data_IF_889811404163
#
_entry.id   IF_889811404163
#
_cell.length_a   1.000
_cell.length_b   1.000
_cell.length_c   1.000
_cell.angle_alpha   90.00
_cell.angle_beta   90.00
_cell.angle_gamma   90.00
#
_symmetry.space_group_name_H-M   'P 1'
#
loop_
_entity.id
_entity.type
_entity.pdbx_description
1 polymer ?
#
# COMPACT_ATOMS: atom_id res chain seq x y z
N UNK A 1 -44.59 6.71 3.39
CA UNK A 1 -45.53 7.51 3.97
C UNK A 1 -45.53 7.65 5.69
N UNK A 2 -45.54 8.57 6.29
CA UNK A 2 -45.70 8.44 7.61
C UNK A 2 -47.24 8.50 8.20
N UNK A 3 -47.97 7.57 8.79
CA UNK A 3 -49.05 7.31 9.47
C UNK A 3 -48.51 7.68 11.02
N UNK A 4 -49.70 8.87 11.12
CA UNK A 4 -49.70 9.26 12.82
C UNK A 4 -50.65 8.24 13.42
N UNK A 5 -51.09 7.93 14.29
CA UNK A 5 -51.92 7.77 15.48
C UNK A 5 -52.25 8.85 16.26
N UNK A 6 -53.22 8.81 17.05
CA UNK A 6 -53.82 10.06 17.62
C UNK A 6 -54.58 8.94 18.61
N UNK A 7 -54.14 9.32 20.01
CA UNK A 7 -54.60 8.62 21.26
C UNK A 7 -56.30 9.21 21.68
N UNK A 8 -56.77 8.68 21.30
CA UNK A 8 -58.31 8.87 21.80
C UNK A 8 -59.04 8.22 22.68
N UNK A 9 -58.79 9.50 23.85
CA UNK A 9 -58.98 8.51 25.28
C UNK A 9 -59.91 10.05 25.91
N UNK A 10 -60.96 9.42 26.19
CA UNK A 10 -61.81 10.43 26.54
C UNK A 10 -61.98 10.97 28.19
N UNK A 11 -61.28 10.38 28.74
CA UNK A 11 -60.38 11.24 30.51
C UNK A 11 -59.33 10.96 30.62
N UNK A 12 -58.11 11.79 30.88
CA UNK A 12 -56.30 11.56 31.05
C UNK A 12 -55.92 10.20 32.26
N UNK A 13 -54.93 9.95 31.76
CA UNK A 13 -53.62 10.31 31.36
C UNK A 13 -53.19 8.46 31.58
N UNK A 14 -52.55 7.88 31.49
CA UNK A 14 -51.40 7.83 30.76
C UNK A 14 -51.00 6.04 30.02
N UNK A 15 -52.06 5.62 28.95
CA UNK A 15 -51.29 4.35 28.61
C UNK A 15 -51.53 4.55 26.96
N UNK A 16 -50.61 5.13 26.21
CA UNK A 16 -49.94 4.86 24.82
C UNK A 16 -48.67 4.93 24.80
N UNK A 17 -48.13 3.94 24.86
CA UNK A 17 -46.66 3.61 24.93
C UNK A 17 -46.40 3.33 23.56
N UNK A 18 -45.36 3.88 23.59
CA UNK A 18 -44.94 3.86 21.67
C UNK A 18 -44.84 5.10 20.98
N UNK A 19 -43.68 5.34 19.88
CA UNK A 19 -43.78 6.30 18.96
C UNK A 19 -45.03 6.44 18.36
N UNK A 20 -45.63 8.12 17.89
CA UNK A 20 -47.31 8.26 17.61
C UNK A 20 -46.74 8.62 16.37
N UNK A 21 -45.27 7.98 15.74
CA UNK A 21 -45.09 8.32 13.95
C UNK A 21 -44.55 6.71 13.80
N UNK A 22 -45.53 5.96 12.95
CA UNK A 22 -44.65 4.48 12.39
C UNK A 22 -43.58 4.64 11.46
N UNK A 23 -42.67 4.69 11.20
CA UNK A 23 -42.23 4.48 10.11
C UNK A 23 -41.79 3.35 9.30
N UNK A 24 -42.48 2.92 7.73
CA UNK A 24 -42.59 2.07 6.78
C UNK A 24 -41.26 2.13 6.03
N UNK A 25 -40.49 1.07 6.34
CA UNK A 25 -39.34 1.03 4.93
C UNK A 25 -39.67 1.48 3.96
N UNK A 26 -39.13 2.49 2.87
CA UNK A 26 -39.41 2.23 1.68
C UNK A 26 -38.87 1.28 0.57
N UNK A 27 -39.51 -0.13 0.25
CA UNK A 27 -39.49 -0.54 -0.86
C UNK A 27 -39.29 0.04 -2.11
N UNK A 28 -38.00 -0.28 -2.99
CA UNK A 28 -38.04 0.12 -4.68
C UNK A 28 -37.76 -1.46 -5.06
N UNK A 29 -38.89 -2.03 -6.28
CA UNK A 29 -38.74 -3.16 -6.68
C UNK A 29 -39.00 -2.56 -8.24
N UNK A 30 -38.08 -4.15 -8.95
CA UNK A 30 -39.18 -3.96 -10.73
C UNK A 30 -40.67 -4.70 -10.63
N UNK A 31 -41.17 -4.38 -11.15
CA UNK A 31 -42.43 -5.40 -11.19
C UNK A 31 -41.98 -6.76 -12.25
N UNK A 32 -43.07 -7.76 -12.30
CA UNK A 32 -42.69 -8.38 -13.77
C UNK A 32 -42.38 -8.27 -14.77
N UNK A 33 -41.89 -8.58 -15.75
CA UNK A 33 -41.90 -8.22 -17.23
C UNK A 33 -43.07 -8.32 -17.93
N UNK A 34 -43.77 -7.53 -19.04
CA UNK A 34 -44.67 -8.01 -19.42
C UNK A 34 -44.71 -9.21 -20.57
N UNK A 35 -45.44 -9.74 -21.34
CA UNK A 35 -45.66 -10.68 -21.86
C UNK A 35 -44.68 -9.59 -23.32
N UNK A 36 -44.34 -10.48 -24.51
CA UNK A 36 -44.09 -10.06 -25.39
C UNK A 36 -44.79 -9.63 -26.54
N UNK A 37 -45.06 -8.02 -27.19
CA UNK A 37 -45.50 -7.60 -28.29
C UNK A 37 -45.44 -8.85 -29.39
N UNK A 38 -46.05 -8.74 -30.38
CA UNK A 38 -46.25 -9.48 -31.49
C UNK A 38 -45.15 -8.56 -32.21
N UNK A 39 -44.53 -9.69 -33.36
CA UNK A 39 -43.43 -9.19 -33.83
C UNK A 39 -43.50 -7.96 -34.95
N UNK A 40 -42.77 -7.51 -34.77
CA UNK A 40 -42.75 -5.87 -35.66
C UNK A 40 -42.47 -6.40 -37.19
N UNK A 41 -43.16 -6.51 -38.25
CA UNK A 41 -42.63 -6.62 -39.61
C UNK A 41 -41.96 -5.79 -40.18
N UNK A 42 -41.48 -4.54 -39.99
CA UNK A 42 -41.16 -3.85 -40.40
C UNK A 42 -39.08 -4.27 -40.01
N UNK A 43 -38.98 -4.56 -39.02
CA UNK A 43 -37.65 -4.70 -38.28
C UNK A 43 -37.63 -6.17 -37.75
N UNK A 44 -38.07 -6.95 -37.48
CA UNK A 44 -37.93 -8.55 -37.53
C UNK A 44 -37.98 -8.46 -35.52
N UNK A 45 -38.20 -7.78 -34.37
CA UNK A 45 -37.80 -7.95 -32.93
C UNK A 45 -39.08 -7.62 -32.82
N UNK A 46 -39.45 -8.24 -31.67
CA UNK A 46 -40.56 -8.05 -30.28
C UNK A 46 -40.14 -7.36 -29.49
N UNK A 47 -40.39 -7.28 -28.50
CA UNK A 47 -40.14 -6.31 -27.21
C UNK A 47 -40.91 -6.53 -25.86
N UNK A 48 -40.59 -6.17 -24.99
CA UNK A 48 -41.34 -6.35 -23.34
C UNK A 48 -41.22 -5.38 -22.70
N UNK A 49 -41.93 -4.79 -21.77
CA UNK A 49 -41.45 -4.28 -20.83
C UNK A 49 -41.48 -4.16 -18.73
N UNK A 50 -41.31 -3.48 -18.15
CA UNK A 50 -41.45 -3.96 -16.72
C UNK A 50 -41.49 -2.12 -15.99
N UNK A 51 -42.00 -2.06 -15.01
CA UNK A 51 -42.31 -0.57 -14.25
C UNK A 51 -41.45 -0.88 -13.27
N UNK A 52 -40.57 0.26 -12.76
CA UNK A 52 -40.53 0.44 -11.22
C UNK A 52 -41.06 1.01 -10.35
N UNK A 53 -41.41 0.41 -9.16
CA UNK A 53 -42.68 0.51 -8.46
C UNK A 53 -41.42 1.10 -7.09
N UNK A 54 -41.41 2.48 -6.68
CA UNK A 54 -41.06 3.33 -5.59
C UNK A 54 -42.29 3.74 -5.23
N UNK A 55 -41.71 3.55 -3.24
CA UNK A 55 -42.46 4.53 -2.20
C UNK A 55 -41.96 5.74 -2.12
N UNK A 56 -41.01 6.28 -2.69
CA UNK A 56 -40.50 7.49 -2.39
C UNK A 56 -39.63 7.74 -3.91
N UNK A 57 -40.01 9.53 -4.07
CA UNK A 57 -39.39 10.21 -5.45
C UNK A 57 -37.93 10.20 -5.32
N UNK A 58 -37.11 10.02 -4.26
CA UNK A 58 -35.54 9.75 -4.30
C UNK A 58 -34.78 7.99 -4.87
N UNK A 59 -35.78 7.34 -4.87
CA UNK A 59 -34.81 6.13 -4.90
C UNK A 59 -35.94 5.67 -5.77
N UNK A 60 -34.92 5.14 -7.13
CA UNK A 60 -34.92 4.70 -8.50
C UNK A 60 -34.26 3.23 -8.37
N UNK A 61 -35.42 2.43 -9.21
CA UNK A 61 -34.23 1.39 -9.66
C UNK A 61 -33.71 1.30 -10.94
N UNK A 62 -32.60 0.33 -10.87
CA UNK A 62 -31.62 0.52 -11.42
C UNK A 62 -31.39 -0.37 -12.68
N UNK A 63 -31.66 -0.35 -13.84
CA UNK A 63 -31.48 -1.15 -15.21
C UNK A 63 -32.60 -0.65 -15.89
N UNK A 64 -32.42 -1.52 -17.14
CA UNK A 64 -33.57 -0.47 -18.38
C UNK A 64 -35.02 -1.67 -18.13
N UNK A 65 -36.09 -0.47 -18.35
CA UNK A 65 -37.54 -1.04 -18.03
C UNK A 65 -37.88 -1.63 -19.64
N UNK A 66 -36.91 -1.68 -20.72
CA UNK A 66 -37.58 -2.33 -22.17
C UNK A 66 -36.22 -3.33 -22.54
N UNK A 67 -36.72 -4.73 -22.63
CA UNK A 67 -35.96 -5.55 -23.62
C UNK A 67 -36.83 -6.25 -24.89
N UNK A 68 -35.65 -6.62 -26.05
CA UNK A 68 -36.02 -6.41 -27.35
C UNK A 68 -35.08 -7.67 -27.54
N UNK A 69 -35.72 -8.54 -28.81
CA UNK A 69 -35.46 -9.84 -29.34
C UNK A 69 -35.69 -9.84 -30.79
N UNK A 70 -35.29 -11.26 -31.74
CA UNK A 70 -35.40 -11.27 -33.01
C UNK A 70 -36.34 -12.41 -32.96
N UNK A 71 -37.40 -12.60 -34.35
CA UNK A 71 -38.04 -13.54 -34.38
C UNK A 71 -37.99 -14.80 -35.66
N UNK A 72 -38.23 -16.38 -35.48
CA UNK A 72 -37.45 -17.22 -36.32
C UNK A 72 -38.95 -18.03 -36.65
N UNK A 73 -38.67 -19.12 -37.57
CA UNK A 73 -39.36 -19.64 -38.56
C UNK A 73 -39.60 -21.25 -37.35
N UNK A 74 -40.91 -22.23 -37.46
CA UNK A 74 -40.53 -23.17 -36.51
C UNK A 74 -41.74 -24.17 -36.75
N UNK A 75 -42.09 -25.45 -36.18
CA UNK A 75 -42.65 -26.23 -36.05
C UNK A 75 -43.74 -26.26 -35.22
N UNK A 76 -45.32 -26.11 -35.38
CA UNK A 76 -46.26 -26.52 -34.57
C UNK A 76 -45.87 -27.63 -33.16
N UNK A 77 -46.83 -27.17 -32.47
CA UNK A 77 -46.50 -28.28 -31.42
C UNK A 77 -47.15 -29.75 -31.87
N UNK A 78 -46.66 -31.07 -31.94
CA UNK A 78 -47.46 -32.16 -31.99
C UNK A 78 -48.94 -32.41 -31.35
N UNK A 79 -49.81 -32.76 -31.76
CA UNK A 79 -51.37 -33.03 -31.38
C UNK A 79 -50.89 -34.08 -30.06
N UNK A 80 -51.93 -34.18 -29.70
CA UNK A 80 -52.04 -35.11 -28.61
C UNK A 80 -52.07 -36.63 -29.22
N UNK A 81 -51.80 -37.80 -28.35
CA UNK A 81 -51.80 -38.91 -29.19
C UNK A 81 -53.01 -39.16 -29.30
N UNK A 82 -52.95 -40.13 -30.19
CA UNK A 82 -53.99 -40.61 -30.87
C UNK A 82 -54.64 -41.37 -29.10
N UNK A 83 -55.77 -42.22 -29.24
CA UNK A 83 -56.19 -43.56 -28.37
C UNK A 83 -55.13 -45.07 -28.57
N UNK A 84 -54.93 -45.96 -27.62
CA UNK A 84 -54.35 -46.76 -28.16
C UNK A 84 -54.65 -48.06 -29.19
N UNK A 85 -54.11 -48.23 -30.45
CA UNK A 85 -55.20 -49.29 -30.91
C UNK A 85 -55.17 -50.59 -30.32
N UNK A 86 -55.85 -51.21 -30.31
CA UNK A 86 -56.04 -52.79 -29.56
C UNK A 86 -55.68 -53.68 -29.91
N UNK A 87 -55.96 -53.47 -31.41
CA UNK A 87 -55.49 -54.76 -32.81
C UNK A 87 -53.85 -54.77 -32.68
N UNK A 88 -53.20 -53.58 -32.82
CA UNK A 88 -51.81 -53.45 -33.09
C UNK A 88 -50.94 -52.34 -32.01
N UNK A 89 -51.79 -51.92 -30.98
CA UNK A 89 -50.64 -51.67 -29.94
C UNK A 89 -49.95 -50.48 -30.02
N UNK A 90 -50.19 -49.77 -30.93
CA UNK A 90 -49.61 -48.40 -31.55
C UNK A 90 -50.25 -47.26 -31.34
N UNK A 91 -49.94 -45.96 -30.82
CA UNK A 91 -50.94 -44.58 -31.05
C UNK A 91 -49.60 -43.41 -31.78
N UNK A 92 -50.23 -42.16 -32.45
CA UNK A 92 -49.64 -41.58 -33.08
C UNK A 92 -50.60 -40.25 -33.10
N UNK A 93 -49.65 -39.35 -33.84
CA UNK A 93 -49.61 -37.50 -33.35
C UNK A 93 -49.15 -37.56 -34.43
N UNK A 94 -49.59 -35.51 -34.78
CA UNK A 94 -49.13 -34.93 -36.13
C UNK A 94 -49.24 -33.62 -35.13
N UNK A 95 -48.26 -32.91 -36.19
CA UNK A 95 -47.96 -31.46 -36.31
C UNK A 95 -47.63 -30.58 -38.05
N UNK A 96 -48.14 -29.57 -37.70
CA UNK A 96 -47.73 -28.45 -38.82
C UNK A 96 -46.86 -27.58 -39.17
N UNK A 97 -46.23 -26.99 -40.38
CA UNK A 97 -45.21 -26.08 -40.42
C UNK A 97 -45.85 -24.88 -40.90
N UNK A 98 -45.22 -24.02 -39.55
CA UNK A 98 -45.94 -22.42 -39.47
C UNK A 98 -45.06 -21.37 -40.24
N UNK A 99 -44.87 -20.67 -41.81
CA UNK A 99 -43.93 -19.78 -41.31
C UNK A 99 -44.28 -18.41 -42.15
N UNK A 100 -43.96 -17.51 -41.47
CA UNK A 100 -44.10 -15.48 -42.04
C UNK A 100 -43.55 -14.96 -42.81
N UNK A 101 -42.97 -15.49 -43.64
CA UNK A 101 -42.72 -15.29 -44.75
C UNK A 101 -41.81 -15.95 -45.97
N UNK A 102 -41.31 -16.37 -46.89
CA UNK A 102 -41.23 -16.94 -48.32
C UNK A 102 -40.18 -18.33 -48.56
N UNK A 103 -40.27 -18.15 -47.21
CA UNK A 103 -39.17 -19.71 -47.58
C UNK A 103 -39.99 -20.90 -46.83
N UNK A 104 -40.32 -21.63 -47.17
CA UNK A 104 -41.60 -22.76 -46.84
C UNK A 104 -41.52 -24.20 -47.03
N UNK A 105 -40.27 -24.32 -46.41
CA UNK A 105 -40.06 -25.88 -45.65
C UNK A 105 -39.45 -25.78 -44.28
N UNK A 106 -39.92 -26.62 -43.39
CA UNK A 106 -39.67 -27.07 -42.41
C UNK A 106 -39.00 -28.74 -42.92
N UNK A 107 -37.78 -28.70 -41.66
CA UNK A 107 -37.09 -30.22 -42.34
C UNK A 107 -37.40 -31.38 -41.11
N UNK A 108 -37.95 -32.35 -41.30
CA UNK A 108 -38.84 -33.69 -40.93
C UNK A 108 -39.99 -34.45 -40.93
N UNK A 109 -40.16 -35.15 -40.77
CA UNK A 109 -41.76 -35.45 -40.50
C UNK A 109 -42.33 -34.50 -39.63
N UNK A 110 -43.70 -34.89 -40.21
CA UNK A 110 -45.19 -34.23 -39.37
C UNK A 110 -46.37 -35.31 -39.01
N UNK A 111 -45.47 -36.60 -39.15
CA UNK A 111 -46.23 -37.51 -37.95
C UNK A 111 -45.59 -38.38 -37.39
N UNK A 112 -45.59 -39.07 -36.16
CA UNK A 112 -44.96 -39.78 -35.28
C UNK A 112 -46.20 -41.05 -34.37
N UNK A 113 -45.20 -42.25 -34.64
CA UNK A 113 -46.07 -43.45 -33.91
C UNK A 113 -44.77 -44.35 -33.03
N UNK A 114 -45.50 -44.77 -31.87
CA UNK A 114 -44.81 -45.38 -30.96
C UNK A 114 -45.98 -46.25 -30.02
N UNK A 115 -45.25 -47.71 -29.67
CA UNK A 115 -45.80 -48.23 -28.99
C UNK A 115 -46.39 -47.68 -27.61
N UNK A 116 -47.39 -48.80 -26.76
CA UNK A 116 -48.19 -48.09 -25.52
C UNK A 116 -47.43 -48.44 -24.17
N UNK A 117 -46.95 -48.06 -23.02
CA UNK A 117 -46.07 -48.29 -22.11
C UNK A 117 -47.15 -48.49 -20.80
N UNK A 118 -46.82 -49.72 -20.02
CA UNK A 118 -47.36 -49.93 -18.43
C UNK A 118 -46.95 -49.23 -17.46
N UNK A 119 -47.70 -48.80 -16.39
CA UNK A 119 -47.53 -48.33 -14.69
C UNK A 119 -48.20 -48.21 -13.64
N UNK A 120 -47.52 -47.60 -12.75
CA UNK A 120 -47.79 -48.17 -11.04
C UNK A 120 -48.83 -46.78 -10.67
N UNK A 121 -50.15 -46.99 -10.25
CA UNK A 121 -51.01 -46.55 -9.93
C UNK A 121 -50.07 -45.31 -8.73
N UNK A 122 -50.85 -43.97 -8.23
CA UNK A 122 -50.32 -43.04 -7.07
C UNK A 122 -50.35 -44.38 -6.34
N UNK A 123 -49.72 -43.50 -4.66
CA UNK A 123 -49.73 -44.34 -3.67
C UNK A 123 -50.84 -43.78 -2.94
N UNK A 124 -52.07 -44.51 -2.47
CA UNK A 124 -52.95 -43.99 -1.53
C UNK A 124 -52.64 -43.17 -0.57
N UNK A 125 -53.38 -42.36 0.14
CA UNK A 125 -53.42 -41.66 1.28
C UNK A 125 -52.52 -42.46 2.23
N UNK A 126 -52.44 -42.57 3.45
CA UNK A 126 -51.76 -43.18 4.47
C UNK A 126 -53.18 -43.40 5.64
N UNK A 127 -53.09 -45.05 6.19
CA UNK A 127 -54.18 -44.52 7.57
C UNK A 127 -53.86 -43.98 8.24
N UNK A 128 -55.09 -43.56 9.32
CA UNK A 128 -54.65 -43.60 10.52
C UNK A 128 -53.55 -44.88 11.26
N UNK A 129 -53.53 -43.68 12.53
CA UNK A 129 -52.22 -44.90 13.01
C UNK A 129 -52.54 -45.79 14.01
N UNK A 130 -52.41 -46.85 13.57
CA UNK A 130 -52.75 -47.90 14.74
C UNK A 130 -52.05 -47.67 15.67
N UNK A 131 -52.56 -47.50 17.50
CA UNK A 131 -52.29 -47.26 18.06
C UNK A 131 -51.76 -48.88 18.77
N UNK A 132 -52.27 -50.16 18.64
CA UNK A 132 -51.47 -51.34 19.03
C UNK A 132 -50.10 -51.35 18.66
N UNK A 133 -49.12 -51.21 17.63
CA UNK A 133 -48.35 -51.79 17.05
C UNK A 133 -47.74 -50.23 16.53
N UNK A 134 -47.82 -49.06 16.59
CA UNK A 134 -47.10 -47.90 16.13
C UNK A 134 -46.89 -47.33 14.70
N UNK A 135 -47.96 -47.78 13.71
CA UNK A 135 -47.88 -48.08 12.27
C UNK A 135 -49.10 -47.34 11.41
N UNK A 136 -48.37 -46.79 10.72
CA UNK A 136 -49.03 -46.01 9.12
C UNK A 136 -49.36 -47.19 8.03
N UNK A 137 -50.36 -47.52 7.05
CA UNK A 137 -49.81 -48.27 5.75
C UNK A 137 -50.20 -47.81 5.16
N UNK A 138 -50.24 -47.97 3.57
CA UNK A 138 -50.55 -46.81 1.93
C UNK A 138 -50.25 -48.54 1.33
N UNK A 139 -51.07 -48.42 -0.02
CA UNK A 139 -51.11 -49.04 -0.75
C UNK A 139 -50.88 -48.66 -2.65
N UNK A 140 -50.58 -49.09 -3.28
CA UNK A 140 -50.62 -48.76 -4.78
C UNK A 140 -51.01 -50.09 -5.52
N UNK A 141 -51.67 -49.80 -6.45
CA UNK A 141 -51.90 -50.87 -7.87
C UNK A 141 -51.15 -50.94 -8.99
N UNK A 142 -50.88 -51.64 -9.53
CA UNK A 142 -50.04 -52.02 -11.42
C UNK A 142 -51.39 -51.84 -11.85
N UNK A 143 -51.47 -50.95 -13.19
CA UNK A 143 -52.35 -50.72 -14.34
C UNK A 143 -51.79 -51.31 -15.24
N UNK A 144 -52.34 -52.71 -15.50
CA UNK A 144 -51.70 -53.25 -17.09
C UNK A 144 -52.91 -53.41 -17.82
N UNK A 145 -52.48 -52.78 -19.31
CA UNK A 145 -53.42 -53.87 -20.50
C UNK A 145 -53.29 -55.31 -21.05
N UNK A 146 -52.49 -55.19 -20.70
CA UNK A 146 -52.11 -56.88 -21.04
C UNK A 146 -51.28 -58.14 -20.14
N UNK A 147 -51.59 -59.08 -19.29
CA UNK A 147 -51.48 -59.62 -18.39
C UNK A 147 -49.96 -60.29 -18.14
N UNK A 148 -49.21 -60.29 -19.04
CA UNK A 148 -47.70 -61.27 -18.91
C UNK A 148 -46.42 -60.65 -18.25
N UNK A 149 -46.32 -59.14 -17.98
CA UNK A 149 -45.30 -58.98 -16.94
C UNK A 149 -45.80 -57.88 -16.37
N UNK A 150 -45.39 -58.08 -15.07
CA UNK A 150 -45.73 -57.66 -13.67
C UNK A 150 -44.66 -56.16 -13.12
N UNK A 151 -45.52 -54.81 -12.77
CA UNK A 151 -44.71 -53.78 -12.30
C UNK A 151 -43.80 -54.47 -11.27
N UNK A 152 -42.57 -53.87 -11.72
CA UNK A 152 -41.24 -54.18 -10.45
C UNK A 152 -41.61 -53.05 -9.35
N UNK A 153 -41.46 -53.80 -7.75
CA UNK A 153 -41.45 -53.15 -6.68
C UNK A 153 -42.58 -53.22 -6.17
N UNK A 154 -42.98 -53.36 -4.46
CA UNK A 154 -43.58 -53.42 -3.68
C UNK A 154 -44.91 -52.65 -4.32
N UNK A 155 -46.31 -53.07 -3.77
CA UNK A 155 -47.41 -52.77 -3.89
C UNK A 155 -47.93 -52.28 -2.32
N UNK A 156 -47.40 -51.95 -1.47
CA UNK A 156 -47.45 -51.85 0.17
C UNK A 156 -46.03 -51.13 0.85
N UNK A 157 -46.68 -50.27 2.00
CA UNK A 157 -45.72 -49.20 2.48
C UNK A 157 -45.65 -49.08 3.71
N UNK A 158 -44.95 -48.82 5.14
CA UNK A 158 -45.70 -49.03 6.50
C UNK A 158 -44.56 -47.58 7.14
N UNK A 159 -45.07 -46.80 7.74
CA UNK A 159 -43.96 -46.10 8.61
C UNK A 159 -44.82 -45.78 9.82
N UNK A 160 -43.57 -45.29 10.57
CA UNK A 160 -43.79 -45.62 11.86
C UNK A 160 -44.56 -44.12 12.35
N UNK A 161 -45.76 -44.10 13.51
CA UNK A 161 -46.14 -42.92 13.63
C UNK A 161 -45.32 -41.81 14.65
N UNK A 162 -45.98 -40.26 14.14
CA UNK A 162 -44.84 -39.15 14.65
C UNK A 162 -45.72 -39.16 15.94
N UNK A 163 -44.72 -39.00 17.18
CA UNK A 163 -44.90 -38.70 18.68
C UNK A 163 -44.44 -37.41 18.97
N UNK A 164 -45.48 -36.21 19.49
CA UNK A 164 -45.21 -35.35 20.05
C UNK A 164 -45.63 -35.11 21.29
N UNK A 165 -44.93 -33.91 22.23
CA UNK A 165 -45.49 -33.72 23.53
C UNK A 165 -46.42 -32.78 23.00
N UNK A 166 -47.40 -32.07 23.69
CA UNK A 166 -48.16 -30.86 23.79
C UNK A 166 -47.55 -29.79 24.56
N UNK A 167 -47.76 -28.46 23.55
CA UNK A 167 -47.48 -27.65 24.32
C UNK A 167 -47.70 -27.38 26.47
N UNK A 168 -46.89 -26.65 26.64
CA UNK A 168 -46.88 -26.91 28.72
C UNK A 168 -48.73 -25.99 28.78
N UNK A 169 -48.93 -26.23 29.43
CA UNK A 169 -50.13 -25.17 30.08
C UNK A 169 -49.43 -24.02 30.56
N UNK A 170 -50.57 -23.15 31.21
CA UNK A 170 -50.50 -21.99 31.54
C UNK A 170 -49.75 -22.05 33.53
N UNK A 171 -48.94 -21.49 34.18
CA UNK A 171 -48.41 -21.81 35.23
C UNK A 171 -49.79 -21.78 36.09
N UNK A 172 -49.99 -22.48 37.56
CA UNK A 172 -50.94 -22.53 38.56
C UNK A 172 -50.88 -21.22 39.28
N UNK A 173 -51.55 -20.39 40.07
CA UNK A 173 -51.41 -19.54 41.33
C UNK A 173 -50.44 -20.85 42.08
N UNK A 174 -49.37 -19.66 42.74
CA UNK A 174 -48.73 -20.08 43.33
C UNK A 174 -49.64 -20.86 45.10
N UNK A 175 -48.77 -21.96 45.41
CA UNK A 175 -49.95 -22.54 46.40
C UNK A 175 -49.54 -22.29 47.79
N UNK A 176 -50.11 -21.30 48.51
CA UNK A 176 -49.94 -20.83 49.91
C UNK A 176 -49.56 -21.89 51.01
N UNK A 177 -49.16 -23.13 50.75
CA UNK A 177 -48.71 -24.32 51.47
C UNK A 177 -47.48 -24.71 51.72
N UNK A 178 -47.20 -24.46 50.53
CA UNK A 178 -46.04 -25.67 50.61
C UNK A 178 -45.05 -24.48 49.20
N UNK A 179 -45.29 -22.98 48.75
CA UNK A 179 -44.70 -22.22 48.11
C UNK A 179 -44.22 -22.80 46.58
N UNK A 180 -44.69 -23.73 46.08
CA UNK A 180 -44.53 -24.11 44.81
C UNK A 180 -45.92 -23.55 43.46
N UNK A 181 -45.53 -23.63 42.90
CA UNK A 181 -46.37 -23.77 41.18
C UNK A 181 -46.05 -24.39 40.36
N UNK A 182 -47.22 -25.01 39.79
CA UNK A 182 -47.04 -25.85 38.46
C UNK A 182 -47.73 -26.12 37.33
N UNK A 183 -46.98 -26.88 36.22
CA UNK A 183 -47.77 -26.74 34.93
C UNK A 183 -47.73 -28.47 34.48
N UNK A 184 -48.28 -28.39 33.36
CA UNK A 184 -48.42 -29.87 32.91
C UNK A 184 -48.53 -29.68 30.83
N UNK A 185 -48.13 -30.58 30.85
CA UNK A 185 -48.81 -31.12 29.12
C UNK A 185 -48.28 -32.66 29.14
N UNK A 186 -49.29 -33.03 27.55
CA UNK A 186 -49.94 -34.05 27.35
C UNK A 186 -48.95 -35.08 26.53
N UNK A 187 -48.81 -35.96 26.56
CA UNK A 187 -48.10 -36.28 25.06
C UNK A 187 -49.26 -37.04 24.32
N UNK A 188 -49.14 -36.32 22.82
CA UNK A 188 -50.28 -36.34 21.93
C UNK A 188 -50.62 -38.14 21.03
N UNK A 189 -50.35 -39.32 21.95
CA UNK A 189 -50.85 -40.84 21.98
C UNK A 189 -52.01 -40.78 22.42
N UNK A 190 -52.59 -42.21 21.83
CA UNK A 190 -54.25 -42.24 22.91
C UNK A 190 -53.92 -43.66 23.62
N UNK A 191 -52.63 -43.73 24.37
CA UNK A 191 -52.61 -44.89 25.05
C UNK A 191 -51.48 -44.95 26.00
N UNK A 192 -50.45 -44.30 26.22
CA UNK A 192 -48.88 -44.21 26.80
C UNK A 192 -48.17 -43.65 26.60
N UNK A 193 -48.34 -43.03 28.25
CA UNK A 193 -46.84 -41.70 28.62
C UNK A 193 -45.66 -42.33 27.91
N UNK A 194 -45.39 -43.35 28.01
CA UNK A 194 -44.28 -44.09 27.73
C UNK A 194 -43.57 -43.76 26.69
N UNK A 195 -43.88 -43.24 25.09
CA UNK A 195 -43.64 -43.05 24.47
C UNK A 195 -43.17 -41.58 24.05
N UNK A 196 -43.54 -40.68 25.13
CA UNK A 196 -42.60 -39.50 25.44
C UNK A 196 -41.64 -39.34 25.93
N UNK A 197 -40.37 -39.38 25.91
CA UNK A 197 -39.25 -38.85 26.59
C UNK A 197 -39.51 -37.73 27.35
N UNK A 198 -39.33 -37.59 28.72
CA UNK A 198 -39.09 -36.54 29.56
C UNK A 198 -40.36 -36.37 30.69
N UNK A 199 -40.60 -35.04 31.32
CA UNK A 199 -41.40 -35.15 32.12
C UNK A 199 -42.84 -34.82 31.89
N UNK A 200 -43.83 -34.48 32.27
CA UNK A 200 -45.34 -34.55 32.14
C UNK A 200 -46.07 -33.14 33.40
N UNK A 201 -44.91 -33.05 33.91
CA UNK A 201 -45.62 -32.38 35.23
C UNK A 201 -44.24 -31.44 35.28
N UNK A 202 -44.23 -29.96 35.56
CA UNK A 202 -42.75 -29.17 36.17
C UNK A 202 -43.34 -28.28 36.86
N UNK A 203 -42.39 -28.12 38.05
CA UNK A 203 -42.71 -27.78 39.24
C UNK A 203 -41.60 -26.62 39.87
N UNK A 204 -42.03 -25.18 39.40
CA UNK A 204 -41.14 -24.08 40.11
C UNK A 204 -41.22 -23.37 41.81
N UNK A 205 -40.46 -23.33 42.40
CA UNK A 205 -40.21 -22.43 43.68
C UNK A 205 -40.91 -20.81 43.32
N UNK A 206 -41.53 -20.09 44.01
CA UNK A 206 -41.79 -19.13 44.36
C UNK A 206 -41.18 -18.68 44.80
N UNK A 207 -40.94 -16.89 44.31
CA UNK A 207 -39.81 -16.12 44.84
C UNK A 207 -40.18 -15.04 45.18
N UNK A 208 -39.63 -14.15 46.22
CA UNK A 208 -39.85 -12.98 46.67
C UNK A 208 -38.57 -11.57 46.63
N UNK A 209 -39.29 -10.56 45.97
CA UNK A 209 -37.87 -9.53 45.21
C UNK A 209 -38.45 -8.64 45.88
N UNK A 210 -37.27 -7.78 45.94
CA UNK A 210 -37.50 -6.00 46.16
C UNK A 210 -37.65 -5.83 44.86
N UNK A 211 -38.81 -4.64 44.72
CA UNK A 211 -38.84 -3.94 43.42
C UNK A 211 -37.83 -2.94 43.36
N UNK A 212 -37.20 -1.91 42.16
CA UNK A 212 -36.17 -1.02 41.93
C UNK A 212 -36.68 -0.04 42.99
N UNK A 213 -35.48 0.63 43.37
CA UNK A 213 -35.76 1.66 43.83
C UNK A 213 -36.73 2.85 43.18
N UNK A 214 -37.44 3.78 43.58
CA UNK A 214 -38.14 5.07 43.03
C UNK A 214 -36.69 6.01 42.66
N UNK A 215 -37.21 6.94 42.01
CA UNK A 215 -35.63 7.94 41.81
C UNK A 215 -36.40 8.61 42.79
N UNK A 216 -35.30 9.12 43.44
CA UNK A 216 -35.14 10.39 44.54
C UNK A 216 -35.66 11.55 44.35
N UNK A 217 -36.74 11.85 44.90
CA UNK A 217 -37.45 13.08 45.67
C UNK A 217 -36.69 13.75 45.45
N UNK A 218 -36.94 15.21 44.98
CA UNK A 218 -35.99 16.63 45.20
C UNK A 218 -35.77 16.78 46.65
N UNK A 219 -34.38 17.60 46.90
CA UNK A 219 -34.61 17.93 48.18
C UNK A 219 -35.43 18.85 48.86
N UNK A 220 -36.05 18.44 50.28
CA UNK A 220 -36.94 19.32 51.24
C UNK A 220 -36.93 20.75 51.15
N UNK A 221 -35.65 21.00 51.18
CA UNK A 221 -35.04 22.48 50.59
C UNK A 221 -34.12 22.68 50.15
N UNK A 222 -33.85 24.33 49.63
CA UNK A 222 -32.99 24.26 48.27
C UNK A 222 -31.78 24.86 49.22
N UNK A 223 -31.62 24.79 50.51
CA UNK A 223 -30.41 24.92 51.15
C UNK A 223 -29.75 23.96 52.14
N UNK A 224 -30.70 22.84 52.28
CA UNK A 224 -30.13 22.24 53.27
C UNK A 224 -31.61 20.81 53.32
N UNK A 225 -31.42 19.91 53.21
CA UNK A 225 -32.29 18.89 53.28
C UNK A 225 -32.51 17.31 53.28
N UNK A 226 -33.31 16.91 52.99
CA UNK A 226 -33.59 15.52 52.87
C UNK A 226 -34.09 14.95 51.65
N UNK A 227 -33.30 13.89 50.87
CA UNK A 227 -34.03 13.61 49.84
C UNK A 227 -34.58 12.08 50.30
N UNK A 228 -35.37 11.34 49.92
CA UNK A 228 -36.33 9.88 49.70
C UNK A 228 -36.18 8.90 48.62
N UNK A 229 -36.62 7.79 48.62
CA UNK A 229 -36.39 7.02 47.53
C UNK A 229 -37.19 5.83 48.22
N UNK A 230 -38.33 4.92 47.92
CA UNK A 230 -39.24 4.28 48.11
C UNK A 230 -38.80 2.90 47.12
N UNK A 231 -39.03 1.17 47.81
CA UNK A 231 -39.22 0.18 47.14
C UNK A 231 -40.29 -0.11 47.60
N UNK A 232 -41.14 -1.05 46.80
CA UNK A 232 -41.98 -2.23 47.47
C UNK A 232 -41.80 -3.57 47.00
N UNK A 233 -42.18 -4.30 48.24
CA UNK A 233 -42.11 -5.20 48.42
C UNK A 233 -43.00 -6.50 47.52
N UNK A 234 -42.02 -7.24 46.26
CA UNK A 234 -43.34 -8.26 45.73
C UNK A 234 -42.81 -9.18 46.17
N UNK A 235 -43.68 -9.73 47.15
CA UNK A 235 -44.09 -11.00 47.41
C UNK A 235 -45.68 -11.57 46.61
N UNK A 236 -45.30 -13.20 46.09
CA UNK A 236 -45.92 -14.00 45.43
C UNK A 236 -46.79 -14.38 46.82
N UNK A 237 -47.04 -14.26 48.32
CA UNK A 237 -47.15 -15.22 49.29
C UNK A 237 -46.96 -14.11 50.53
N UNK A 238 -48.18 -14.07 51.18
CA UNK A 238 -48.97 -13.62 52.36
C UNK A 238 -47.74 -13.28 53.50
N UNK A 239 -46.76 -14.36 53.81
CA UNK A 239 -45.99 -14.38 54.85
C UNK A 239 -44.64 -14.52 54.66
N UNK A 240 -43.76 -13.99 53.31
CA UNK A 240 -42.89 -13.57 53.29
C UNK A 240 -42.69 -12.02 53.20
N UNK A 241 -41.95 -11.83 53.85
CA UNK A 241 -41.35 -9.94 54.15
C UNK A 241 -39.89 -10.03 53.42
N UNK A 242 -40.03 -9.48 52.87
CA UNK A 242 -38.55 -8.36 52.24
C UNK A 242 -38.18 -7.79 53.02
N UNK A 243 -36.80 -8.80 53.69
CA UNK A 243 -35.74 -8.02 54.96
C UNK A 243 -35.00 -6.72 54.80
N UNK A 244 -35.17 -6.22 55.30
CA UNK A 244 -34.74 -4.36 55.47
C UNK A 244 -35.20 -3.52 55.12
N UNK A 245 -35.41 -2.35 54.82
CA UNK A 245 -36.45 -0.86 54.61
C UNK A 245 -36.73 -1.24 53.53
N UNK A 246 -38.26 -0.59 53.35
CA UNK A 246 -38.25 -0.19 51.85
C UNK A 246 -38.09 1.24 51.79
N UNK A 247 -38.18 2.14 52.66
CA UNK A 247 -37.82 3.44 52.60
C UNK A 247 -36.16 3.84 52.80
N UNK A 248 -35.59 4.65 52.02
CA UNK A 248 -33.89 5.27 51.99
C UNK A 248 -34.11 6.47 52.15
N UNK A 249 -33.54 7.11 53.00
CA UNK A 249 -33.36 8.67 53.28
C UNK A 249 -31.62 9.22 53.44
N UNK A 250 -31.62 10.21 52.83
CA UNK A 250 -29.77 10.87 52.78
C UNK A 250 -30.07 12.04 52.68
N UNK A 251 -29.19 13.24 53.24
CA UNK A 251 -28.67 14.45 53.46
C UNK A 251 -28.92 15.21 52.02
N UNK A 252 -29.36 16.03 51.77
CA UNK A 252 -28.62 17.15 50.47
C UNK A 252 -28.60 18.18 50.84
N UNK A 253 -26.97 18.96 50.29
CA UNK A 253 -26.55 20.01 50.61
C UNK A 253 -26.39 20.78 49.49
N UNK A 254 -26.74 21.98 49.57
CA UNK A 254 -26.84 23.27 48.96
C UNK A 254 -25.66 23.81 47.79
N UNK A 255 -26.17 24.15 46.13
CA UNK A 255 -25.46 24.05 45.15
C UNK A 255 -24.01 25.07 45.20
N UNK A 256 -23.42 23.99 44.84
CA UNK A 256 -21.73 25.04 44.37
C UNK A 256 -21.81 25.92 43.68
N UNK A 257 -20.56 27.02 44.29
CA UNK A 257 -20.31 28.09 43.72
C UNK A 257 -20.37 27.44 42.39
N UNK A 258 -20.01 29.15 41.17
CA UNK A 258 -19.45 28.83 40.00
C UNK A 258 -18.40 28.77 39.67
N UNK A 259 -17.77 27.87 39.04
CA UNK A 259 -16.17 27.44 38.98
C UNK A 259 -15.45 28.95 38.45
N UNK A 260 -14.23 28.92 39.19
CA UNK A 260 -12.96 29.95 39.10
C UNK A 260 -12.97 30.21 37.81
N UNK A 261 -12.28 30.80 37.31
CA UNK A 261 -11.47 30.93 36.09
C UNK A 261 -10.45 30.03 36.08
N UNK A 262 -9.71 29.45 34.69
CA UNK A 262 -8.17 28.25 35.24
C UNK A 262 -7.01 28.92 35.58
N UNK A 263 -6.27 28.48 36.27
CA UNK A 263 -5.28 28.80 36.83
C UNK A 263 -4.06 29.36 36.22
N UNK A 264 -3.98 28.75 34.56
CA UNK A 264 -3.53 29.00 33.55
C UNK A 264 -4.37 29.61 32.72
N UNK A 265 -3.31 30.69 32.01
CA UNK A 265 -4.42 31.47 30.44
C UNK A 265 -4.10 30.75 29.37
N UNK A 266 -3.29 29.20 29.61
CA UNK A 266 -2.89 28.03 28.45
C UNK A 266 -2.89 26.91 29.14
N UNK A 267 -2.65 25.55 28.85
CA UNK A 267 -2.43 24.58 28.57
C UNK A 267 -3.55 23.53 30.29
N UNK A 268 -2.84 22.85 30.65
CA UNK A 268 -2.76 22.48 31.49
C UNK A 268 -3.07 23.24 32.99
N UNK A 269 -4.27 23.30 33.51
CA UNK A 269 -4.35 24.20 35.36
C UNK A 269 -5.48 23.43 35.86
N UNK A 270 -6.02 23.89 36.81
CA UNK A 270 -6.60 23.58 37.67
C UNK A 270 -8.05 24.99 38.16
N UNK A 271 -9.44 24.83 38.17
CA UNK A 271 -10.06 25.58 38.40
C UNK A 271 -11.13 24.90 39.62
N UNK A 272 -11.26 25.87 40.43
CA UNK A 272 -11.42 25.65 42.12
C UNK A 272 -13.12 25.97 42.15
N UNK A 273 -14.11 25.30 43.27
CA UNK A 273 -15.03 26.22 43.51
C UNK A 273 -15.53 25.72 44.87
N UNK A 274 -16.11 26.26 45.64
CA UNK A 274 -16.47 26.29 46.86
C UNK A 274 -17.65 25.76 47.61
N UNK A 275 -17.84 24.88 48.37
CA UNK A 275 -19.78 24.72 48.91
C UNK A 275 -19.90 26.06 49.11
N UNK A 276 -21.03 26.60 48.95
CA UNK A 276 -21.16 27.53 49.59
C UNK A 276 -22.42 27.30 50.42
N UNK A 277 -22.24 28.13 51.43
CA UNK A 277 -22.88 27.99 53.56
C UNK A 277 -22.15 27.10 53.80
N UNK A 278 -21.09 26.21 53.86
CA UNK A 278 -20.27 25.36 54.75
C UNK A 278 -19.58 26.06 55.43
N UNK A 279 -19.85 25.14 56.84
CA UNK A 279 -19.06 25.82 58.05
C UNK A 279 -17.41 24.92 57.68
N UNK A 280 -17.16 24.25 57.03
CA UNK A 280 -16.42 23.49 56.96
C UNK A 280 -15.70 24.09 54.89
N UNK A 281 -14.74 24.84 54.56
CA UNK A 281 -14.91 25.03 53.17
C UNK A 281 -14.10 23.66 52.83
N UNK A 282 -15.12 23.41 51.69
CA UNK A 282 -15.21 22.08 50.78
C UNK A 282 -14.59 23.11 49.71
N UNK A 283 -13.40 22.94 49.20
CA UNK A 283 -12.83 23.15 47.78
C UNK A 283 -12.71 21.72 46.43
N UNK A 284 -13.53 21.97 45.93
CA UNK A 284 -13.66 21.18 44.86
C UNK A 284 -12.58 21.53 43.81
N UNK A 285 -11.73 20.74 43.36
CA UNK A 285 -10.53 20.95 42.06
C UNK A 285 -11.05 20.22 40.93
N UNK A 286 -11.10 20.64 39.76
CA UNK A 286 -11.08 19.97 38.24
C UNK A 286 -10.01 20.51 37.38
N UNK A 287 -9.46 19.90 36.99
CA UNK A 287 -8.35 20.09 35.69
C UNK A 287 -9.30 20.63 34.51
N UNK A 288 -8.78 21.82 34.04
CA UNK A 288 -9.25 22.57 33.01
C UNK A 288 -7.66 22.13 31.84
N UNK A 289 -8.11 22.19 30.82
CA UNK A 289 -7.62 22.05 29.53
C UNK A 289 -7.60 23.48 28.51
N UNK A 290 -6.66 24.42 28.30
CA UNK A 290 -6.93 25.96 27.77
C UNK A 290 -6.16 25.35 26.27
N UNK A 291 -6.73 25.22 25.48
CA UNK A 291 -6.01 24.99 24.14
C UNK A 291 -5.25 26.39 23.54
N UNK A 292 -4.81 26.37 22.88
CA UNK A 292 -3.88 27.53 22.22
C UNK A 292 -2.33 28.17 22.96
N UNK A 293 -1.34 27.69 23.52
CA UNK A 293 -0.28 27.97 24.34
C UNK A 293 0.71 28.50 23.20
N UNK A 294 1.41 29.28 23.60
CA UNK A 294 2.96 29.52 23.21
C UNK A 294 3.71 28.29 23.41
N UNK A 295 3.85 27.48 21.73
CA UNK A 295 4.85 26.38 21.65
C UNK A 295 5.86 26.70 21.28
N UNK A 296 7.12 27.00 22.43
CA UNK A 296 8.43 27.20 22.01
C UNK A 296 9.02 26.39 21.03
N UNK A 297 10.09 26.95 20.11
CA UNK A 297 10.33 25.86 18.86
C UNK A 297 11.53 25.05 19.83
N UNK A 298 11.42 23.66 18.79
CA UNK A 298 12.53 22.92 19.39
C UNK A 298 13.42 22.58 18.12
N UNK A 299 14.58 22.47 18.68
CA UNK A 299 15.29 21.95 17.57
C UNK A 299 15.52 21.06 16.58
N UNK A 300 15.24 20.17 15.44
CA UNK A 300 15.17 19.12 14.41
C UNK A 300 16.43 18.37 14.46
N UNK A 301 16.56 17.48 13.82
CA UNK A 301 17.64 16.67 13.24
C UNK A 301 19.02 17.43 13.11
N UNK A 302 20.01 16.84 13.41
CA UNK A 302 21.16 17.49 12.74
C UNK A 302 21.56 16.64 10.86
N UNK A 303 21.65 18.10 9.87
CA UNK A 303 21.91 17.39 8.86
C UNK A 303 23.53 17.42 8.69
N UNK A 304 23.94 16.26 7.88
CA UNK A 304 25.83 16.48 8.03
C UNK A 304 26.03 16.21 6.45
N UNK A 305 26.96 17.44 6.14
CA UNK A 305 27.42 17.47 4.76
C UNK A 305 28.32 16.06 4.15
N UNK A 306 28.55 15.48 3.23
CA UNK A 306 30.11 14.68 3.11
C UNK A 306 31.30 15.84 3.50
N UNK A 307 32.33 15.32 3.71
CA UNK A 307 33.92 16.06 3.80
C UNK A 307 34.03 16.68 2.45
N UNK A 308 34.55 17.68 2.41
CA UNK A 308 34.71 19.04 1.51
C UNK A 308 35.68 18.49 0.55
N UNK A 309 36.65 17.76 1.14
CA UNK A 309 37.59 17.07 0.61
C UNK A 309 37.76 15.45 0.33
N UNK A 310 38.17 15.12 -1.27
CA UNK A 310 38.22 13.65 -1.57
C UNK A 310 39.62 13.11 -0.50
N UNK A 311 40.48 13.91 -0.15
CA UNK A 311 41.67 13.69 0.23
C UNK A 311 42.45 14.44 1.46
N UNK A 312 43.05 14.54 2.13
CA UNK A 312 43.48 15.05 2.89
C UNK A 312 42.54 16.08 4.33
N UNK A 313 42.93 16.90 4.69
CA UNK A 313 42.10 17.43 5.70
C UNK A 313 40.98 18.01 5.05
N UNK A 314 39.96 18.65 4.94
CA UNK A 314 38.62 18.80 4.82
C UNK A 314 37.65 19.68 5.84
N UNK A 315 36.38 19.80 5.70
CA UNK A 315 35.22 20.19 6.87
C UNK A 315 34.02 19.15 6.18
N UNK A 316 33.54 18.98 7.29
CA UNK A 316 31.57 18.92 7.05
C UNK A 316 31.03 19.63 8.16
N UNK A 317 29.60 19.91 7.63
CA UNK A 317 28.94 20.87 8.03
C UNK A 317 27.87 20.62 8.93
N UNK A 318 27.66 20.75 9.70
CA UNK A 318 26.42 19.92 10.64
C UNK A 318 25.04 21.49 10.58
N UNK A 319 23.89 21.09 9.82
CA UNK A 319 23.18 22.04 10.27
C UNK A 319 21.43 21.40 10.38
N UNK A 320 20.60 22.05 10.67
CA UNK A 320 19.48 22.06 11.49
C UNK A 320 18.37 23.13 11.54
N UNK A 321 17.13 22.40 11.61
CA UNK A 321 16.07 23.96 11.53
C UNK A 321 14.91 23.53 12.76
N UNK A 322 15.07 24.48 13.07
CA UNK A 322 14.04 25.22 14.52
C UNK A 322 12.28 24.51 13.94
N UNK A 323 12.07 23.37 14.03
CA UNK A 323 10.97 22.74 13.18
C UNK A 323 10.22 21.12 14.05
N UNK A 324 10.81 21.15 15.53
CA UNK A 324 10.39 20.14 15.93
C UNK A 324 9.76 19.74 17.16
N UNK A 325 9.33 20.91 17.91
CA UNK A 325 8.41 21.64 16.83
C UNK A 325 8.60 23.06 16.58
N UNK A 326 7.92 23.43 15.52
CA UNK A 326 7.93 25.47 14.72
C UNK A 326 7.46 26.16 15.99
N UNK A 327 7.89 26.99 16.44
CA UNK A 327 7.74 27.81 17.13
C UNK A 327 6.26 28.54 16.94
N UNK A 328 5.23 28.55 18.22
CA UNK A 328 3.67 28.98 17.89
C UNK A 328 3.59 29.92 18.52
N UNK A 329 2.72 30.75 18.23
CA UNK A 329 1.71 31.59 18.86
C UNK A 329 2.76 32.66 19.72
N UNK A 330 3.62 33.10 19.46
CA UNK A 330 4.91 33.80 20.16
C UNK A 330 5.50 32.99 21.03
N UNK A 331 5.59 31.69 20.88
CA UNK A 331 6.34 31.09 21.90
C UNK A 331 8.56 31.33 21.32
N UNK A 332 9.09 31.32 22.28
CA UNK A 332 10.46 31.30 22.28
C UNK A 332 11.12 30.32 20.49
N UNK A 333 12.16 31.32 20.16
CA UNK A 333 12.83 30.92 18.86
C UNK A 333 13.88 29.75 19.79
N UNK A 334 13.90 28.46 18.65
CA UNK A 334 15.16 27.37 19.39
C UNK A 334 16.75 28.30 19.70
N UNK A 335 17.02 28.19 20.91
CA UNK A 335 18.54 28.81 21.87
C UNK A 335 20.01 27.55 21.22
N UNK A 336 20.60 28.57 20.36
CA UNK A 336 21.91 27.86 19.70
C UNK A 336 21.89 28.10 18.52
N UNK A 337 23.25 27.60 17.67
CA UNK A 337 23.51 27.72 16.58
C UNK A 337 22.61 26.95 15.58
N UNK A 338 21.90 27.31 14.26
CA UNK A 338 22.07 26.34 13.57
C UNK A 338 22.21 25.76 12.78
N UNK A 339 23.49 26.00 12.18
CA UNK A 339 24.73 25.24 11.76
C UNK A 339 26.43 25.33 12.76
N UNK A 340 27.03 24.45 12.60
CA UNK A 340 28.44 24.59 12.81
C UNK A 340 29.28 23.80 11.92
N UNK A 341 30.47 23.64 11.69
CA UNK A 341 31.80 23.00 10.94
C UNK A 341 32.82 22.33 11.81
N UNK A 342 33.60 20.90 11.49
CA UNK A 342 34.33 20.43 12.09
C UNK A 342 35.48 19.93 10.96
N UNK A 343 36.31 19.63 11.31
CA UNK A 343 37.65 19.07 10.39
C UNK A 343 37.05 17.73 10.20
N UNK A 344 37.32 17.70 9.15
CA UNK A 344 37.28 15.83 8.97
C UNK A 344 38.44 15.79 7.97
N UNK A 345 39.13 14.21 8.37
CA UNK A 345 40.30 13.73 7.50
C UNK A 345 39.74 12.49 6.75
N UNK A 346 40.70 12.45 5.93
CA UNK A 346 40.20 11.71 5.01
C UNK A 346 41.51 10.54 5.08
N UNK A 347 41.65 9.21 4.59
CA UNK A 347 42.88 8.64 4.72
C UNK A 347 43.63 8.83 3.65
N UNK A 348 42.39 9.32 3.05
CA UNK A 348 43.27 9.42 0.96
C UNK A 348 44.60 10.55 1.00
N UNK A 349 45.48 10.05 0.78
CA UNK A 349 46.70 11.60 0.65
C UNK A 349 46.56 11.84 -0.73
N UNK A 350 46.33 13.00 -0.57
CA UNK A 350 46.29 13.94 -1.73
C UNK A 350 47.59 13.86 -3.01
N UNK A 351 46.81 13.90 -4.47
CA UNK A 351 47.64 14.26 -5.40
C UNK A 351 48.96 15.19 -5.37
N UNK A 352 49.98 15.15 -5.52
CA UNK A 352 51.01 15.97 -5.08
C UNK A 352 51.31 16.86 -6.61
N UNK A 353 51.13 17.28 -7.76
CA UNK A 353 51.35 17.71 -8.65
C UNK A 353 52.78 18.00 -8.64
N UNK A 354 53.81 17.73 -10.01
CA UNK A 354 55.27 18.04 -10.16
C UNK A 354 55.09 19.73 -10.60
N UNK A 355 56.21 20.24 -9.73
CA UNK A 355 56.67 21.59 -10.46
C UNK A 355 58.18 21.56 -10.63
N UNK A 356 58.41 22.70 -11.80
CA UNK A 356 59.39 21.94 -12.04
C UNK A 356 61.11 23.09 -11.07
N UNK A 357 61.82 22.36 -11.10
CA UNK A 357 63.19 22.63 -10.36
C UNK A 357 63.79 24.26 -10.67
N UNK A 358 64.16 24.67 -10.09
CA UNK A 358 65.10 26.06 -10.90
C UNK A 358 66.19 25.47 -11.84
N UNK A 359 66.43 26.09 -12.67
CA UNK A 359 67.46 25.86 -13.78
C UNK A 359 68.57 26.26 -13.47
N UNK A 360 69.35 24.95 -14.44
CA UNK A 360 70.54 24.86 -13.86
C UNK A 360 71.52 25.91 -14.76
N UNK A 361 72.37 26.28 -14.51
CA UNK A 361 73.44 27.34 -15.26
C UNK A 361 73.32 26.81 -16.72
N UNK A 362 73.71 27.89 -17.30
CA UNK A 362 73.80 27.44 -19.03
C UNK A 362 74.81 26.98 -18.96
N UNK A 363 75.45 26.06 -19.83
CA UNK A 363 76.47 25.19 -20.70
C UNK A 363 77.30 26.29 -21.33
N UNK A 364 78.82 25.90 -21.67
CA UNK A 364 79.25 26.88 -22.65
C UNK A 364 78.87 26.47 -23.72
N UNK A 365 78.72 27.59 -24.98
CA UNK A 365 78.71 27.25 -26.43
C UNK A 365 79.14 26.39 -26.93
N UNK A 366 78.19 25.64 -27.91
CA UNK A 366 78.69 24.28 -28.61
C UNK A 366 80.35 24.91 -29.48
N UNK A 367 80.46 26.16 -29.76
CA UNK A 367 81.34 26.77 -30.74
C UNK A 367 82.06 28.10 -30.36
N UNK A 368 83.71 27.85 -30.44
CA UNK A 368 83.93 29.09 -29.81
C UNK A 368 83.80 30.75 -30.17
N UNK A 369 83.66 30.43 -31.72
CA UNK A 369 83.30 31.68 -32.42
C UNK A 369 82.15 31.29 -33.54
N UNK A 370 81.87 32.09 -34.69
CA UNK A 370 80.87 32.37 -35.55
C UNK A 370 79.47 31.73 -34.84
N UNK A 371 79.15 31.57 -33.50
CA UNK A 371 78.08 31.44 -33.31
C UNK A 371 77.90 30.49 -32.08
N UNK A 372 76.62 29.89 -31.95
CA UNK A 372 76.49 28.28 -31.63
C UNK A 372 75.61 28.40 -30.31
N UNK A 373 74.63 27.01 -29.61
CA UNK A 373 74.06 27.10 -28.52
C UNK A 373 74.57 26.80 -27.83
N UNK A 374 73.93 27.17 -26.58
CA UNK A 374 74.05 26.93 -24.96
C UNK A 374 72.91 26.40 -24.53
N UNK A 375 72.84 24.87 -23.37
CA UNK A 375 71.98 24.50 -23.27
C UNK A 375 71.99 24.74 -21.43
N UNK A 376 70.57 24.80 -21.09
CA UNK A 376 69.84 24.55 -19.51
C UNK A 376 69.12 23.23 -19.10
N UNK A 377 69.63 22.59 -18.26
CA UNK A 377 68.20 21.81 -17.65
C UNK A 377 67.70 21.94 -16.45
N UNK A 378 66.72 21.35 -16.05
CA UNK A 378 65.79 21.45 -15.11
C UNK A 378 65.03 19.89 -14.42
N UNK A 379 64.63 20.09 -13.59
CA UNK A 379 63.84 18.51 -13.48
C UNK A 379 62.29 18.70 -13.00
N UNK A 380 61.52 17.54 -12.97
CA UNK A 380 60.09 17.76 -11.89
C UNK A 380 60.28 17.33 -10.45
N UNK A 381 61.26 18.18 -10.07
CA UNK A 381 61.57 17.71 -8.74
C UNK A 381 61.35 18.63 -7.46
N UNK A 382 60.41 20.03 -8.15
CA UNK A 382 60.21 20.72 -6.85
C UNK A 382 58.66 21.04 -6.50
N UNK A 383 57.38 20.21 -6.55
CA UNK A 383 57.94 19.11 -5.74
C UNK A 383 57.98 18.29 -6.96
N UNK A 384 58.28 16.85 -6.81
CA UNK A 384 58.45 15.47 -7.35
C UNK A 384 56.71 15.14 -7.56
N UNK A 385 55.93 15.19 -9.08
CA UNK A 385 54.76 14.21 -8.85
C UNK A 385 54.79 13.10 -7.89
N UNK A 386 53.55 13.00 -7.14
CA UNK A 386 53.27 11.48 -6.28
C UNK A 386 51.52 11.39 -6.41
N UNK A 387 51.50 10.35 -6.00
CA UNK A 387 50.32 10.19 -5.76
C UNK A 387 48.96 10.16 -6.13
N UNK A 388 49.53 10.17 -7.39
CA UNK A 388 48.41 10.20 -8.81
C UNK A 388 48.53 11.89 -9.32
N UNK A 389 49.16 12.46 -8.60
CA UNK A 389 49.73 13.92 -9.53
C UNK A 389 50.07 14.51 -11.07
N UNK A 390 50.21 15.50 -11.72
CA UNK A 390 50.07 15.49 -13.11
C UNK A 390 51.92 15.70 -12.65
N UNK A 391 52.36 15.49 -13.77
CA UNK A 391 53.99 15.81 -14.10
C UNK A 391 53.71 17.51 -14.78
N UNK A 392 55.24 17.40 -14.39
CA UNK A 392 55.34 18.76 -15.30
C UNK A 392 55.35 19.48 -16.42
N UNK A 393 54.55 19.91 -16.49
CA UNK A 393 54.24 20.75 -18.39
C UNK A 393 55.52 21.38 -18.75
N UNK A 394 56.31 21.10 -19.89
CA UNK A 394 57.19 21.77 -20.80
C UNK A 394 58.30 20.97 -21.01
N UNK A 395 59.23 21.84 -21.56
CA UNK A 395 60.73 21.08 -21.71
C UNK A 395 61.59 20.98 -20.75
N UNK A 396 61.79 20.05 -20.40
CA UNK A 396 63.11 19.48 -19.22
C UNK A 396 64.58 20.19 -20.01
N UNK A 397 64.64 20.40 -21.38
CA UNK A 397 65.94 21.53 -21.71
C UNK A 397 65.56 22.46 -22.10
N UNK A 398 66.21 23.62 -22.13
CA UNK A 398 66.01 24.95 -22.99
C UNK A 398 67.45 25.29 -23.58
N UNK A 399 67.20 25.72 -24.77
CA UNK A 399 68.49 26.24 -25.47
C UNK A 399 68.29 27.75 -26.03
N UNK A 400 69.57 28.14 -25.73
CA UNK A 400 69.61 30.01 -26.56
C UNK A 400 70.83 30.03 -27.06
N UNK A 401 70.50 30.51 -28.26
CA UNK A 401 71.53 30.96 -29.08
C UNK A 401 73.15 31.35 -28.58
N UNK A 402 73.93 31.55 -28.87
CA UNK A 402 74.89 32.62 -28.24
C UNK A 402 75.42 33.60 -29.69
N UNK A 403 75.88 34.70 -28.82
CA UNK A 403 76.20 35.67 -29.59
C UNK A 403 77.23 35.28 -30.50
N UNK A 404 77.69 35.79 -32.00
CA UNK A 404 78.41 35.58 -33.29
C UNK A 404 79.65 36.14 -32.47
N UNK A 405 80.67 35.60 -32.44
CA UNK A 405 81.88 36.21 -32.54
C UNK A 405 82.28 36.04 -33.45
N UNK A 406 83.60 36.79 -34.16
CA UNK A 406 83.67 36.81 -35.40
C UNK A 406 85.08 35.81 -34.90
N UNK A 407 85.30 34.92 -35.77
CA UNK A 407 86.28 33.38 -36.02
C UNK A 407 87.48 34.69 -36.89
N UNK A 408 88.70 34.36 -36.69
CA UNK A 408 89.82 35.37 -37.19
C UNK A 408 89.97 33.91 -38.02
N UNK A 409 90.00 34.02 -39.54
CA UNK A 409 90.69 33.22 -40.30
C UNK A 409 91.96 33.34 -40.55
N UNK A 410 92.99 32.80 -40.09
CA UNK A 410 94.82 33.16 -40.80
C UNK A 410 94.85 32.22 -41.63
N UNK A 411 94.93 32.64 -42.89
CA UNK A 411 96.08 32.36 -44.25
C UNK A 411 97.35 32.35 -43.55
N UNK A 412 97.85 30.83 -43.88
CA UNK A 412 99.50 31.37 -43.43
C UNK A 412 99.93 30.55 -44.76
N UNK A 413 100.14 31.28 -45.53
CA UNK A 413 101.21 31.01 -46.84
C UNK A 413 102.57 30.55 -46.65
N UNK A 414 102.99 29.28 -46.79
CA UNK A 414 104.09 28.84 -46.53
C UNK A 414 105.17 29.06 -48.28
N UNK A 415 106.02 28.88 -47.97
CA UNK A 415 107.16 28.68 -48.70
C UNK A 415 108.08 27.97 -47.66
N UNK A 416 108.74 26.99 -48.24
CA UNK A 416 109.62 25.90 -47.67
C UNK A 416 110.47 25.57 -48.63
N UNK A 417 111.50 25.99 -48.52
CA UNK A 417 112.88 25.44 -49.21
C UNK A 417 113.76 24.72 -48.64
N UNK A 418 113.96 23.56 -49.49
CA UNK A 418 115.21 22.36 -48.60
C UNK A 418 116.04 22.56 -49.20
N UNK A 419 117.53 22.67 -48.76
CA UNK A 419 118.84 23.24 -49.07
C UNK A 419 119.64 21.80 -49.38
N UNK A 420 119.34 20.81 -49.66
CA UNK A 420 120.20 19.23 -49.25
C UNK A 420 119.87 18.58 -51.33
N UNK A 421 121.03 17.93 -51.75
CA UNK A 421 120.94 17.86 -52.94
C UNK A 421 119.79 16.57 -53.19
N UNK A 422 120.09 15.79 -51.69
CA UNK A 422 119.34 14.32 -51.66
C UNK A 422 118.18 14.40 -51.85
N UNK A 423 117.30 15.09 -52.40
CA UNK A 423 115.64 15.08 -52.64
C UNK A 423 115.65 14.97 -54.23
N UNK A 424 115.13 13.40 -53.77
CA UNK A 424 114.57 12.62 -54.96
C UNK A 424 113.29 13.36 -55.82
N UNK A 425 113.19 13.16 -56.81
CA UNK A 425 111.83 13.93 -57.71
C UNK A 425 110.98 13.07 -56.93
N UNK A 426 110.30 12.15 -56.10
CA UNK A 426 109.26 11.34 -55.73
C UNK A 426 108.35 12.64 -54.58
N UNK A 427 109.26 13.74 -54.33
CA UNK A 427 108.56 14.73 -53.31
C UNK A 427 107.76 15.89 -54.27
N UNK A 428 108.40 16.30 -55.49
CA UNK A 428 108.21 17.16 -56.56
C UNK A 428 106.51 17.33 -56.48
N UNK A 429 105.52 15.92 -56.34
CA UNK A 429 104.46 16.15 -56.75
C UNK A 429 103.55 15.42 -55.81
N UNK A 430 102.98 16.73 -54.76
CA UNK A 430 102.02 16.96 -53.80
C UNK A 430 101.11 16.21 -53.57
N UNK A 431 101.78 15.01 -54.01
CA UNK A 431 100.10 13.42 -54.14
C UNK A 431 100.80 12.39 -53.85
N UNK A 432 101.68 12.07 -53.55
CA UNK A 432 102.30 10.96 -53.40
C UNK A 432 102.54 10.82 -51.32
N UNK A 433 102.31 9.67 -50.97
CA UNK A 433 102.34 9.22 -49.58
C UNK A 433 103.31 9.95 -48.83
N UNK A 434 104.64 10.03 -49.51
CA UNK A 434 105.77 10.48 -48.00
C UNK A 434 105.36 12.80 -48.25
N UNK A 435 104.71 13.08 -49.08
CA UNK A 435 104.27 14.45 -49.42
C UNK A 435 103.22 14.57 -48.60
N UNK A 436 102.07 13.96 -48.91
CA UNK A 436 100.73 13.88 -47.35
C UNK A 436 101.56 13.86 -46.30
N UNK A 437 102.15 12.79 -45.72
CA UNK A 437 102.75 12.66 -44.68
C UNK A 437 103.77 14.10 -43.91
N UNK A 438 104.86 14.71 -44.66
CA UNK A 438 104.89 15.37 -44.86
C UNK A 438 104.15 16.64 -44.60
N UNK A 439 102.69 16.86 -45.34
CA UNK A 439 102.36 18.07 -45.50
C UNK A 439 100.74 18.03 -44.02
N UNK A 440 101.23 16.74 -43.36
CA UNK A 440 100.18 16.94 -42.27
C UNK A 440 101.41 17.06 -40.95
N UNK A 441 102.49 16.22 -40.77
CA UNK A 441 103.36 17.02 -39.77
C UNK A 441 103.48 18.39 -39.59
N UNK A 442 103.21 19.25 -40.87
CA UNK A 442 103.91 20.66 -41.08
C UNK A 442 102.84 21.33 -40.22
N UNK A 443 101.35 20.70 -40.36
CA UNK A 443 100.12 21.03 -40.27
C UNK A 443 100.19 20.99 -38.45
N UNK A 444 100.68 19.76 -38.47
CA UNK A 444 100.48 19.85 -37.01
C UNK A 444 101.48 20.48 -36.07
N UNK A 445 102.74 20.62 -36.62
CA UNK A 445 103.69 21.46 -35.74
C UNK A 445 102.68 23.07 -35.86
N UNK A 446 102.48 23.37 -36.84
CA UNK A 446 101.55 25.29 -36.83
C UNK A 446 100.48 24.98 -35.55
N UNK A 447 100.21 23.60 -35.76
CA UNK A 447 99.11 23.43 -35.04
C UNK A 447 99.35 23.56 -33.40
N UNK A 448 100.03 22.99 -33.04
CA UNK A 448 100.86 22.91 -31.84
C UNK A 448 101.47 24.19 -31.27
N UNK A 449 102.04 24.90 -32.14
CA UNK A 449 102.55 26.29 -31.96
C UNK A 449 101.40 27.03 -31.55
N UNK A 450 100.18 27.15 -32.04
CA UNK A 450 98.88 28.26 -31.98
C UNK A 450 98.15 27.62 -30.51
N UNK A 451 98.21 26.12 -30.50
CA UNK A 451 97.82 25.40 -29.25
C UNK A 451 98.64 26.57 -28.17
N UNK A 452 99.73 26.96 -27.87
CA UNK A 452 100.58 27.05 -27.22
C UNK A 452 99.91 28.96 -26.66
N UNK A 453 99.80 29.98 -27.54
CA UNK A 453 98.93 30.83 -27.63
C UNK A 453 96.92 30.84 -27.34
N UNK A 454 96.79 29.92 -27.22
CA UNK A 454 95.67 29.75 -26.73
C UNK A 454 94.47 30.28 -27.66
N UNK A 455 95.18 30.59 -29.00
CA UNK A 455 93.91 30.83 -30.16
C UNK A 455 93.52 29.62 -30.96
N UNK A 456 92.11 29.73 -30.84
CA UNK A 456 91.25 28.36 -31.80
C UNK A 456 91.25 28.97 -33.48
N UNK A 457 92.88 28.48 -33.82
CA UNK A 457 92.93 28.89 -35.70
C UNK A 457 91.98 27.08 -35.99
N UNK A 458 91.82 26.98 -37.10
CA UNK A 458 91.76 26.33 -38.18
C UNK A 458 92.37 26.51 -38.98
N UNK A 459 93.63 25.46 -39.84
CA UNK A 459 94.64 25.86 -40.75
C UNK A 459 94.21 24.77 -41.76
N UNK A 460 94.57 25.87 -43.03
CA UNK A 460 94.52 25.31 -44.23
C UNK A 460 95.97 25.52 -45.26
N UNK A 461 96.93 24.41 -45.00
CA UNK A 461 98.18 24.54 -45.66
C UNK A 461 98.38 24.22 -46.93
N UNK A 462 98.55 25.12 -47.61
CA UNK A 462 98.55 25.15 -49.55
C UNK A 462 99.71 24.91 -49.50
N UNK A 463 100.66 24.34 -50.21
CA UNK A 463 101.81 24.28 -50.81
C UNK A 463 101.67 24.72 -51.88
N UNK A 464 102.02 25.78 -52.64
CA UNK A 464 101.70 26.54 -54.00
C UNK A 464 103.07 25.86 -54.93
N UNK A 465 104.30 25.62 -54.17
CA UNK A 465 105.51 25.36 -55.11
C UNK A 465 106.53 25.06 -54.75
N UNK A 466 107.54 23.95 -54.74
CA UNK A 466 108.70 23.62 -54.77
C UNK A 466 109.51 23.99 -55.53
N UNK A 467 110.40 25.05 -55.13
CA UNK A 467 111.42 25.53 -56.34
C UNK A 467 112.83 24.82 -55.59
N UNK A 468 113.49 24.26 -56.67
CA UNK A 468 114.93 24.10 -56.69
C UNK A 468 115.55 24.58 -57.28
N UNK A 469 116.69 25.42 -56.57
CA UNK A 469 117.70 26.47 -57.12
C UNK A 469 118.64 26.01 -56.63
N UNK A 470 119.71 26.22 -58.17
CA UNK A 470 121.20 25.24 -58.50
C UNK A 470 121.48 25.66 -57.13
#
# INVERSE_FOLDING_TARGET
MNRSRECNVSNSIDWCDGNNVDVMECYVFWSQWSIWSSCNATYGFMNRTRECNSSHTLNHCNGSNIEVIECFVFWSQWSIWSSCNSIYGFMNRTRECNSSHTMTHCNGSNIEVIDCFVFWTPWSTWSVCNDTYGFMNRSRSCNVSNPTNQCDGSNFDVMKCHVFWTPWSNWSICNDTYGFKNRSRSCNTSNLISWCDGNDLDIMECYVFWSQWSIWTNCTNATYGFMNRTRECNSSHSIDRCYGRGIEKVNCFGNWATWSECSVTCGLGNRSRILLHSIYSEVMLESCILVNCPEDGMWGSWSITNCSKMCGSGIIVYSRSCNNPHPSLNGRHCIGVSNYTEDCKTDMICPVNGNWSIWSSWSLCSQPCGGGVKSRLRSCSNPTPSFGGLDCIGNVRGFESCARRNCIIVKLNLAVNFIDKDYTNSYSILTSKPSISLRNDIQDAIATLYRRFNVNATFNVVINSIENRP
#
